data_IF_260406487678
#
_entry.id   IF_260406487678
#
_cell.length_a   1.000
_cell.length_b   1.000
_cell.length_c   1.000
_cell.angle_alpha   90.00
_cell.angle_beta   90.00
_cell.angle_gamma   90.00
#
_symmetry.space_group_name_H-M   'P 1'
#
loop_
_entity.id
_entity.type
_entity.pdbx_description
1 polymer ?
#
# COMPACT_ATOMS: atom_id res chain seq x y z
N UNK A 1 -35.47 -77.80 -17.84
CA UNK A 1 -34.53 -77.04 -18.80
C UNK A 1 -34.50 -75.98 -19.10
N UNK A 2 -33.32 -75.96 -19.14
CA UNK A 2 -32.65 -74.17 -18.38
C UNK A 2 -33.16 -73.00 -19.77
N UNK A 3 -34.05 -72.55 -19.57
CA UNK A 3 -34.04 -71.28 -20.71
C UNK A 3 -33.07 -69.77 -19.67
N UNK A 4 -32.04 -69.45 -21.46
CA UNK A 4 -31.28 -69.03 -20.92
C UNK A 4 -31.53 -67.57 -21.11
N UNK A 5 -31.46 -66.58 -19.96
CA UNK A 5 -31.95 -65.21 -20.71
C UNK A 5 -30.35 -64.54 -20.99
N UNK A 6 -30.91 -63.30 -21.72
CA UNK A 6 -29.78 -62.49 -21.93
C UNK A 6 -29.68 -61.29 -21.25
N UNK A 7 -28.70 -60.96 -20.96
CA UNK A 7 -28.61 -59.31 -19.73
C UNK A 7 -28.49 -58.48 -21.44
N UNK A 8 -28.09 -57.24 -21.50
CA UNK A 8 -27.72 -55.45 -22.42
C UNK A 8 -26.94 -54.90 -22.02
N UNK A 9 -25.77 -55.02 -22.61
CA UNK A 9 -24.57 -54.44 -22.48
C UNK A 9 -24.42 -53.31 -22.13
N UNK A 10 -25.06 -52.89 -20.82
CA UNK A 10 -24.56 -50.92 -20.46
C UNK A 10 -22.88 -50.46 -21.44
N UNK A 11 -22.68 -49.86 -22.00
CA UNK A 11 -21.48 -48.90 -21.75
C UNK A 11 -21.44 -48.09 -20.91
N UNK A 12 -20.31 -48.03 -20.26
CA UNK A 12 -19.93 -46.79 -19.40
C UNK A 12 -19.39 -45.48 -20.52
N UNK A 13 -20.71 -44.62 -20.28
CA UNK A 13 -20.22 -42.84 -21.00
C UNK A 13 -18.61 -42.30 -19.81
N UNK A 14 -17.97 -42.23 -20.79
CA UNK A 14 -16.48 -41.94 -20.70
C UNK A 14 -17.01 -40.21 -20.37
N UNK A 15 -17.41 -39.84 -19.09
CA UNK A 15 -17.30 -38.42 -18.22
C UNK A 15 -16.26 -37.70 -18.68
N UNK A 16 -15.87 -37.10 -19.48
CA UNK A 16 -14.68 -36.06 -20.04
C UNK A 16 -14.84 -35.16 -18.58
N UNK A 17 -13.61 -35.20 -17.94
CA UNK A 17 -13.70 -34.09 -16.65
C UNK A 17 -13.26 -32.12 -17.72
N UNK A 18 -14.00 -31.69 -17.59
CA UNK A 18 -13.46 -30.26 -17.82
C UNK A 18 -12.15 -30.18 -16.67
N UNK A 19 -10.98 -30.05 -16.94
CA UNK A 19 -10.01 -29.16 -15.94
C UNK A 19 -9.96 -28.24 -16.58
N UNK A 20 -10.97 -26.96 -15.84
CA UNK A 20 -10.40 -25.68 -16.37
C UNK A 20 -8.90 -25.62 -15.79
N UNK A 21 -8.49 -24.87 -16.58
CA UNK A 21 -7.17 -24.69 -16.54
C UNK A 21 -7.04 -23.29 -15.19
N UNK A 22 -6.66 -23.30 -14.29
CA UNK A 22 -6.51 -22.11 -12.95
C UNK A 22 -6.01 -21.11 -14.22
N UNK A 23 -6.99 -20.16 -14.10
CA UNK A 23 -6.76 -18.92 -14.25
C UNK A 23 -5.48 -18.47 -13.82
N UNK A 24 -4.33 -17.90 -14.64
CA UNK A 24 -3.15 -17.44 -14.21
C UNK A 24 -3.30 -16.33 -13.74
N UNK A 25 -3.31 -15.75 -12.56
CA UNK A 25 -3.42 -14.99 -11.53
C UNK A 25 -2.39 -14.06 -11.95
N UNK A 26 -2.60 -12.79 -12.37
CA UNK A 26 -1.52 -11.81 -12.59
C UNK A 26 -0.25 -11.90 -11.48
N UNK A 27 0.94 -11.98 -11.52
CA UNK A 27 2.07 -12.26 -10.74
C UNK A 27 1.53 -10.81 -9.39
N UNK A 28 1.60 -9.82 -10.34
CA UNK A 28 1.49 -8.28 -9.40
C UNK A 28 0.34 -8.41 -8.77
N UNK A 29 -1.08 -8.86 -9.14
CA UNK A 29 -1.81 -9.08 -8.46
C UNK A 29 -2.12 -10.21 -7.53
N UNK A 30 -1.50 -11.02 -7.28
CA UNK A 30 -0.98 -12.21 -6.62
C UNK A 30 -0.23 -11.53 -5.27
N UNK A 31 1.15 -10.36 -5.64
CA UNK A 31 1.82 -10.21 -4.51
C UNK A 31 0.97 -9.36 -4.00
N UNK A 32 0.17 -8.23 -4.64
CA UNK A 32 -0.27 -6.73 -4.19
C UNK A 32 -1.80 -7.95 -2.75
N UNK A 33 -2.41 -9.12 -3.51
CA UNK A 33 -3.25 -9.63 -2.79
C UNK A 33 -2.92 -10.08 -1.51
N UNK A 34 -1.23 -10.63 -1.50
CA UNK A 34 -0.42 -10.97 -0.14
C UNK A 34 -0.31 -10.08 0.74
N UNK A 35 0.16 -8.61 0.36
CA UNK A 35 0.11 -7.71 1.34
C UNK A 35 -0.83 -7.01 2.25
N UNK A 36 -2.61 -6.90 0.80
CA UNK A 36 -3.49 -7.11 1.59
C UNK A 36 -4.26 -7.66 2.42
N UNK A 37 -3.69 -9.19 2.55
CA UNK A 37 -4.20 -10.37 3.37
C UNK A 37 -3.41 -10.31 4.57
N UNK A 38 -1.78 -9.84 4.51
CA UNK A 38 -1.45 -9.44 5.85
C UNK A 38 -1.33 -8.26 6.49
N UNK A 39 -1.73 -7.44 5.64
CA UNK A 39 -2.37 -6.44 6.34
C UNK A 39 -3.66 -6.25 6.93
N UNK A 40 -4.86 -7.26 6.60
CA UNK A 40 -6.36 -7.41 7.02
C UNK A 40 -5.93 -8.42 8.26
N UNK A 41 -4.62 -9.62 8.59
CA UNK A 41 -4.96 -10.12 9.53
C UNK A 41 -4.14 -9.02 10.57
N UNK A 42 -3.26 -8.05 10.11
CA UNK A 42 -2.80 -7.36 11.51
C UNK A 42 -4.18 -6.60 12.53
N UNK A 43 -4.82 -5.59 11.10
CA UNK A 43 -6.36 -5.06 11.73
C UNK A 43 -7.10 -5.63 12.62
N UNK A 44 -7.85 -7.34 12.18
CA UNK A 44 -8.47 -8.05 12.71
C UNK A 44 -7.60 -8.42 14.25
N UNK A 45 -5.88 -8.90 14.53
CA UNK A 45 -5.64 -9.14 15.36
C UNK A 45 -5.56 -7.79 16.53
N UNK A 46 -5.51 -6.83 16.17
CA UNK A 46 -5.00 -5.75 16.79
C UNK A 46 -6.83 -5.22 17.14
N UNK A 47 -7.89 -5.44 16.43
CA UNK A 47 -9.68 -5.65 17.12
C UNK A 47 -9.80 -6.35 18.36
N UNK A 48 -9.48 -7.34 17.89
CA UNK A 48 -9.41 -8.70 18.75
C UNK A 48 -8.33 -8.53 20.05
N UNK A 49 -6.97 -8.13 20.33
CA UNK A 49 -5.96 -7.68 21.28
C UNK A 49 -7.21 -6.52 22.02
N UNK A 50 -7.09 -5.55 21.53
CA UNK A 50 -8.22 -3.90 22.31
C UNK A 50 -9.07 -4.85 23.03
N UNK A 51 -10.18 -6.18 22.21
CA UNK A 51 -10.83 -6.35 22.94
C UNK A 51 -10.76 -7.38 24.30
N UNK A 52 -9.85 -8.04 24.19
CA UNK A 52 -8.89 -9.01 25.28
C UNK A 52 -8.80 -8.20 26.36
N UNK A 53 -7.81 -7.20 25.99
CA UNK A 53 -7.35 -6.25 26.82
C UNK A 53 -8.35 -5.37 27.79
N UNK A 54 -9.13 -5.34 26.53
CA UNK A 54 -10.62 -4.49 27.97
C UNK A 54 -11.33 -5.54 28.56
N UNK A 55 -11.40 -6.52 28.61
CA UNK A 55 -12.37 -8.24 29.54
C UNK A 55 -11.16 -7.89 30.45
N UNK A 56 -9.58 -8.09 30.08
CA UNK A 56 -9.08 -8.32 31.23
C UNK A 56 -8.92 -7.36 32.32
N UNK A 57 -8.63 -5.89 31.65
CA UNK A 57 -8.89 -4.68 32.73
C UNK A 57 -10.41 -4.89 33.43
N UNK A 58 -11.05 -4.98 32.94
CA UNK A 58 -12.61 -5.16 33.40
C UNK A 58 -12.62 -6.33 34.64
N UNK A 59 -11.90 -7.55 34.42
CA UNK A 59 -12.08 -8.30 35.27
C UNK A 59 -10.96 -8.17 36.77
N UNK A 60 -10.04 -7.60 35.87
CA UNK A 60 -8.55 -7.28 37.09
C UNK A 60 -9.40 -5.75 38.11
N UNK A 61 -9.97 -5.18 37.60
CA UNK A 61 -11.08 -4.16 38.36
C UNK A 61 -12.25 -4.93 39.60
N UNK A 62 -12.58 -5.70 38.91
CA UNK A 62 -14.19 -5.99 39.67
C UNK A 62 -13.99 -7.27 40.50
N UNK A 63 -13.21 -8.08 40.30
CA UNK A 63 -12.54 -9.05 40.66
C UNK A 63 -12.78 -9.16 42.53
N UNK A 64 -12.37 -7.66 42.96
CA UNK A 64 -12.49 -8.02 44.58
C UNK A 64 -13.47 -7.82 45.07
N UNK A 65 -14.37 -6.85 44.43
CA UNK A 65 -15.56 -6.49 44.67
C UNK A 65 -16.59 -8.38 44.28
N UNK A 66 -16.29 -8.77 43.33
CA UNK A 66 -16.85 -10.09 43.05
C UNK A 66 -16.40 -11.07 44.32
N UNK A 67 -15.73 -11.20 44.56
CA UNK A 67 -15.16 -12.29 45.21
C UNK A 67 -16.05 -11.90 46.77
N UNK A 68 -15.70 -10.70 47.13
CA UNK A 68 -16.36 -10.35 48.74
C UNK A 68 -17.89 -10.77 48.67
N UNK A 69 -18.73 -10.47 47.52
CA UNK A 69 -19.79 -10.68 46.96
C UNK A 69 -20.74 -12.41 47.18
N UNK A 70 -19.54 -12.85 47.18
CA UNK A 70 -19.91 -14.55 46.76
C UNK A 70 -19.90 -14.93 47.97
N UNK A 71 -21.34 -15.16 48.35
CA UNK A 71 -21.81 -15.44 49.59
C UNK A 71 -21.77 -17.34 50.12
N UNK A 72 -20.29 -17.38 50.45
CA UNK A 72 -19.81 -18.95 50.95
C UNK A 72 -18.86 -19.14 49.77
N UNK A 73 -19.06 -19.15 48.29
CA UNK A 73 -18.26 -19.19 47.45
C UNK A 73 -17.07 -18.64 47.09
N UNK A 74 -16.73 -17.79 47.55
CA UNK A 74 -15.54 -17.02 47.13
C UNK A 74 -14.32 -17.43 46.81
N UNK A 75 -13.49 -18.70 47.20
CA UNK A 75 -12.76 -19.52 46.97
C UNK A 75 -12.80 -19.60 45.83
N UNK A 76 -13.63 -20.49 45.57
CA UNK A 76 -14.52 -21.23 43.83
C UNK A 76 -14.41 -19.92 42.76
N UNK A 77 -14.32 -19.10 43.31
CA UNK A 77 -14.76 -18.11 42.34
C UNK A 77 -14.07 -17.52 41.82
N UNK A 78 -12.69 -16.99 42.82
CA UNK A 78 -11.83 -16.42 42.78
C UNK A 78 -10.22 -17.08 42.11
N UNK A 79 -10.73 -18.61 42.57
CA UNK A 79 -9.98 -19.51 41.34
C UNK A 79 -10.40 -19.46 39.80
N UNK A 80 -11.82 -19.64 39.36
CA UNK A 80 -12.16 -19.31 38.27
C UNK A 80 -11.50 -18.13 38.19
N UNK A 81 -12.10 -16.89 38.14
CA UNK A 81 -11.12 -15.78 37.84
C UNK A 81 -9.99 -15.90 37.23
N UNK A 82 -9.06 -16.11 38.65
CA UNK A 82 -7.73 -16.23 38.06
C UNK A 82 -7.40 -17.00 36.81
N UNK A 83 -8.45 -18.34 36.59
CA UNK A 83 -8.18 -19.08 35.49
C UNK A 83 -8.31 -18.07 33.96
N UNK A 84 -9.39 -17.42 33.98
CA UNK A 84 -10.04 -16.73 33.26
C UNK A 84 -9.00 -15.14 32.85
N UNK A 85 -8.35 -14.37 33.86
CA UNK A 85 -7.15 -13.78 33.83
C UNK A 85 -6.00 -14.11 33.13
N UNK A 86 -5.65 -15.43 33.41
CA UNK A 86 -4.38 -16.17 32.62
C UNK A 86 -4.82 -16.55 31.24
N UNK A 87 -5.77 -16.69 31.12
CA UNK A 87 -6.46 -17.45 29.98
C UNK A 87 -6.23 -15.71 28.54
N UNK A 88 -6.90 -14.87 29.43
CA UNK A 88 -6.87 -13.53 28.55
C UNK A 88 -5.12 -12.80 28.53
N UNK A 89 -4.74 -13.14 29.23
CA UNK A 89 -3.09 -12.45 28.90
C UNK A 89 -2.17 -13.59 28.35
N UNK A 90 -2.52 -14.63 28.17
CA UNK A 90 -2.02 -15.48 27.16
C UNK A 90 -2.76 -15.22 25.65
N UNK A 91 -4.04 -14.57 25.57
CA UNK A 91 -4.51 -14.56 24.24
C UNK A 91 -4.19 -12.92 24.02
N UNK A 92 -3.65 -12.15 24.73
CA UNK A 92 -3.70 -10.89 24.60
C UNK A 92 -2.37 -10.83 24.17
N UNK A 93 -1.38 -11.89 24.77
CA UNK A 93 0.65 -12.09 24.66
C UNK A 93 0.56 -12.46 23.02
N UNK A 94 -0.48 -13.60 22.92
CA UNK A 94 -0.77 -14.10 21.03
C UNK A 94 -1.08 -13.43 20.36
N UNK A 95 -1.65 -12.14 20.66
CA UNK A 95 -2.28 -11.31 19.31
C UNK A 95 -1.26 -10.45 19.20
N UNK A 96 -0.10 -9.29 20.32
CA UNK A 96 0.87 -9.03 20.19
C UNK A 96 1.53 -9.92 19.36
N UNK A 97 2.27 -11.33 19.91
CA UNK A 97 2.77 -12.03 18.66
C UNK A 97 2.65 -12.13 17.28
N UNK A 98 1.19 -12.52 17.12
CA UNK A 98 1.02 -12.29 15.94
C UNK A 98 0.71 -10.94 14.66
N UNK A 99 0.28 -9.89 15.49
CA UNK A 99 0.54 -8.96 14.83
C UNK A 99 2.00 -8.53 14.29
N UNK A 100 3.06 -8.59 14.98
CA UNK A 100 4.26 -8.73 14.93
C UNK A 100 4.80 -9.41 14.11
N UNK A 101 4.40 -10.37 13.90
CA UNK A 101 4.83 -11.60 12.81
C UNK A 101 4.24 -11.18 11.58
N UNK A 102 2.81 -10.75 11.72
CA UNK A 102 2.40 -10.41 10.14
C UNK A 102 3.19 -9.03 9.89
N UNK A 103 3.44 -7.88 10.46
CA UNK A 103 3.93 -7.03 10.27
C UNK A 103 4.91 -7.05 9.49
N UNK A 104 5.81 -7.92 10.07
CA UNK A 104 7.02 -8.19 9.49
C UNK A 104 6.66 -9.08 8.12
N UNK A 105 6.16 -9.86 8.28
CA UNK A 105 5.93 -10.80 6.75
C UNK A 105 5.70 -10.14 5.95
N UNK A 106 4.01 -8.93 6.32
CA UNK A 106 4.14 -7.36 5.36
C UNK A 106 5.47 -6.41 4.69
N UNK A 107 6.00 -6.62 5.34
CA UNK A 107 7.66 -5.88 5.25
C UNK A 107 8.54 -6.53 4.26
N UNK A 108 8.20 -7.63 4.28
CA UNK A 108 8.93 -8.83 3.45
C UNK A 108 8.48 -9.22 2.07
N UNK A 109 7.05 -9.05 2.26
CA UNK A 109 5.94 -9.19 0.81
C UNK A 109 6.11 -8.19 -0.28
N UNK A 110 6.53 -6.66 0.73
CA UNK A 110 6.17 -5.65 -0.14
C UNK A 110 7.10 -5.60 -1.45
N UNK A 111 8.62 -6.07 -1.30
CA UNK A 111 9.71 -6.21 -2.27
C UNK A 111 9.37 -6.86 -3.29
N UNK A 112 8.43 -7.98 -3.14
CA UNK A 112 7.68 -9.15 -4.02
C UNK A 112 7.26 -8.43 -4.72
N UNK A 113 5.98 -7.33 -4.90
CA UNK A 113 5.42 -6.58 -5.60
C UNK A 113 6.15 -6.16 -6.50
N UNK A 114 7.18 -5.30 -6.15
CA UNK A 114 8.07 -3.81 -7.02
C UNK A 114 8.97 -5.39 -8.13
N UNK A 115 9.50 -6.76 -7.20
CA UNK A 115 10.27 -7.66 -8.30
C UNK A 115 8.74 -8.03 -9.38
N UNK A 116 7.40 -8.26 -8.98
CA UNK A 116 6.44 -8.87 -10.06
C UNK A 116 6.59 -7.61 -11.12
N UNK A 117 6.25 -6.51 -10.55
CA UNK A 117 6.51 -5.04 -11.68
C UNK A 117 7.78 -5.22 -12.60
N UNK A 118 8.78 -5.19 -12.13
CA UNK A 118 9.80 -5.45 -12.65
C UNK A 118 9.66 -6.14 -13.84
N UNK A 119 9.59 -7.26 -13.53
CA UNK A 119 9.46 -8.87 -14.08
C UNK A 119 8.72 -8.60 -15.52
N UNK A 120 7.48 -7.61 -14.60
CA UNK A 120 6.00 -7.30 -16.40
C UNK A 120 7.32 -6.50 -17.35
N UNK A 121 7.62 -5.73 -16.89
CA UNK A 121 7.99 -4.65 -17.94
C UNK A 121 9.24 -4.90 -18.94
N UNK A 122 10.09 -5.92 -17.65
CA UNK A 122 11.44 -6.84 -18.66
C UNK A 122 10.49 -7.51 -19.93
N UNK A 123 9.52 -8.02 -19.46
CA UNK A 123 8.68 -9.18 -20.56
C UNK A 123 8.10 -8.43 -21.73
N UNK A 124 7.81 -7.18 -21.70
CA UNK A 124 7.36 -6.20 -22.38
C UNK A 124 8.41 -5.98 -23.13
N UNK A 125 9.42 -5.61 -22.70
CA UNK A 125 10.62 -5.20 -23.35
C UNK A 125 11.01 -6.41 -24.14
N UNK A 126 11.26 -7.33 -23.51
CA UNK A 126 11.68 -8.62 -24.22
C UNK A 126 10.85 -8.79 -26.23
N UNK A 127 9.31 -8.42 -25.37
CA UNK A 127 8.59 -8.80 -26.67
C UNK A 127 8.35 -7.87 -27.56
N UNK A 128 8.88 -6.37 -27.08
CA UNK A 128 9.22 -5.35 -28.17
C UNK A 128 10.33 -5.85 -28.99
N UNK A 129 11.91 -6.54 -28.24
CA UNK A 129 12.43 -6.54 -28.83
C UNK A 129 12.72 -7.43 -30.06
N UNK A 130 11.51 -8.42 -29.18
CA UNK A 130 11.32 -9.35 -30.41
C UNK A 130 10.72 -8.97 -31.68
N UNK A 131 9.41 -7.91 -31.59
CA UNK A 131 9.34 -7.24 -33.17
C UNK A 131 9.90 -6.42 -33.42
N UNK A 132 10.80 -5.87 -32.61
CA UNK A 132 11.97 -5.22 -33.36
C UNK A 132 13.23 -5.56 -34.11
N UNK A 133 13.38 -7.40 -33.74
CA UNK A 133 14.21 -8.23 -34.79
C UNK A 133 13.22 -8.69 -35.57
N UNK A 134 12.16 -8.94 -35.93
CA UNK A 134 10.95 -9.49 -36.99
C UNK A 134 11.18 -8.73 -37.84
N UNK A 135 10.92 -6.69 -37.06
CA UNK A 135 10.71 -5.99 -38.35
C UNK A 135 11.95 -5.60 -39.03
N UNK A 136 13.54 -5.48 -38.50
CA UNK A 136 14.62 -5.63 -38.73
C UNK A 136 14.96 -6.55 -39.68
N UNK A 137 14.49 -7.67 -39.69
CA UNK A 137 14.97 -9.12 -40.97
C UNK A 137 14.19 -8.60 -41.38
N UNK A 138 12.63 -8.09 -41.81
CA UNK A 138 11.68 -7.86 -43.22
C UNK A 138 12.44 -6.83 -43.81
N UNK A 139 12.52 -5.83 -42.91
CA UNK A 139 13.59 -4.68 -43.67
C UNK A 139 14.91 -5.31 -44.63
N UNK A 140 15.87 -5.45 -43.79
CA UNK A 140 16.79 -6.12 -44.76
C UNK A 140 16.54 -7.22 -45.84
N UNK A 141 15.50 -8.00 -46.06
CA UNK A 141 14.43 -8.45 -46.58
C UNK A 141 14.25 -7.54 -48.40
N UNK A 142 13.13 -6.57 -47.58
CA UNK A 142 12.93 -5.44 -48.80
C UNK A 142 13.88 -4.85 -49.55
N UNK A 143 14.71 -4.55 -48.41
CA UNK A 143 16.57 -3.63 -48.85
C UNK A 143 16.87 -4.57 -50.08
N UNK A 144 17.20 -5.94 -49.94
CA UNK A 144 17.99 -6.86 -50.66
C UNK A 144 17.51 -7.23 -51.95
N UNK A 145 15.64 -6.95 -51.91
CA UNK A 145 15.10 -7.08 -53.03
C UNK A 145 15.18 -6.12 -53.26
N UNK A 146 14.81 -4.47 -53.32
CA UNK A 146 15.10 -3.50 -53.65
C UNK A 146 16.42 -3.39 -54.69
N UNK A 147 17.63 -3.62 -54.03
CA UNK A 147 18.64 -3.18 -54.46
C UNK A 147 18.97 -4.41 -55.63
N UNK A 148 18.60 -5.49 -55.80
CA UNK A 148 18.39 -6.65 -56.99
C UNK A 148 17.55 -5.85 -58.07
N UNK A 149 16.48 -5.17 -57.85
CA UNK A 149 15.58 -4.84 -58.71
C UNK A 149 16.29 -3.71 -59.18
N UNK A 150 16.92 -2.45 -58.53
CA UNK A 150 17.48 -1.30 -59.06
C UNK A 150 19.19 -1.66 -59.12
N UNK A 151 19.55 -2.11 -58.82
CA UNK A 151 21.15 -2.01 -58.81
C UNK A 151 22.13 -1.21 -57.93
N UNK A 152 21.03 -0.28 -57.10
CA UNK A 152 21.65 0.35 -56.25
C UNK A 152 21.32 0.07 -54.82
N UNK A 153 22.56 0.48 -53.86
CA UNK A 153 22.55 0.25 -52.24
C UNK A 153 21.73 1.56 -51.44
N UNK A 154 20.54 1.26 -50.79
CA UNK A 154 20.24 1.50 -49.80
C UNK A 154 20.93 2.10 -48.58
N UNK A 155 20.71 3.11 -47.95
CA UNK A 155 21.64 3.32 -46.66
C UNK A 155 20.31 4.60 -46.01
N UNK A 156 20.68 4.30 -44.81
CA UNK A 156 20.01 4.97 -43.69
C UNK A 156 20.42 6.82 -43.61
N UNK A 157 19.29 7.49 -44.10
CA UNK A 157 19.89 8.83 -44.40
C UNK A 157 20.35 9.72 -43.11
N UNK A 158 20.67 8.69 -41.89
CA UNK A 158 21.19 9.63 -40.71
C UNK A 158 22.65 9.51 -41.13
N UNK A 159 23.28 8.53 -41.78
CA UNK A 159 24.60 8.47 -42.50
C UNK A 159 25.09 9.14 -43.45
N UNK A 160 24.52 10.06 -43.98
CA UNK A 160 24.28 11.06 -44.70
C UNK A 160 24.92 12.58 -43.82
N UNK A 161 26.27 12.91 -43.83
CA UNK A 161 25.98 13.99 -43.31
C UNK A 161 24.78 15.34 -42.94
N UNK A 162 24.51 15.51 -41.95
CA UNK A 162 23.23 15.84 -41.46
C UNK A 162 23.80 17.36 -41.22
N UNK A 163 24.88 17.97 -41.21
CA UNK A 163 25.33 18.99 -41.66
C UNK A 163 25.14 19.82 -42.57
N UNK A 164 25.09 19.49 -43.48
CA UNK A 164 25.01 19.59 -45.32
C UNK A 164 23.55 19.76 -45.36
N UNK A 165 22.31 18.92 -44.89
CA UNK A 165 21.05 19.24 -45.16
C UNK A 165 20.48 20.41 -44.23
N UNK A 166 20.91 20.83 -42.97
CA UNK A 166 21.09 22.01 -42.38
C UNK A 166 21.55 23.67 -42.50
N UNK A 167 22.66 23.30 -43.83
CA UNK A 167 22.54 24.87 -43.91
C UNK A 167 21.63 25.65 -44.51
N UNK A 168 21.57 26.42 -44.29
CA UNK A 168 19.90 27.46 -44.38
C UNK A 168 20.05 28.08 -45.56
N UNK A 169 21.17 28.24 -46.10
CA UNK A 169 21.21 28.21 -47.54
C UNK A 169 20.89 27.90 -48.30
N UNK A 170 20.51 26.53 -48.44
CA UNK A 170 19.94 25.27 -49.23
C UNK A 170 18.52 24.88 -48.60
N UNK A 171 17.97 24.97 -47.44
CA UNK A 171 16.93 24.61 -46.59
C UNK A 171 15.38 25.43 -47.56
N UNK A 172 15.25 25.26 -48.80
CA UNK A 172 13.66 26.39 -48.66
C UNK A 172 12.95 25.07 -49.10
N UNK A 173 12.41 24.11 -47.56
CA UNK A 173 11.41 23.25 -47.09
C UNK A 173 11.57 23.05 -46.12
N UNK A 174 10.03 22.64 -45.57
CA UNK A 174 9.95 21.87 -44.53
C UNK A 174 10.17 20.28 -44.63
N UNK A 175 11.12 19.71 -44.11
CA UNK A 175 11.83 18.42 -44.05
C UNK A 175 11.03 17.91 -42.88
N UNK A 176 10.26 16.57 -43.28
CA UNK A 176 9.31 15.99 -42.17
C UNK A 176 10.82 14.67 -42.07
N UNK A 177 11.24 14.64 -40.73
CA UNK A 177 12.33 13.46 -40.30
C UNK A 177 11.27 12.33 -39.65
N UNK A 178 10.89 11.02 -40.48
CA UNK A 178 10.26 10.14 -40.07
C UNK A 178 11.35 9.13 -39.62
N UNK A 179 10.80 8.43 -38.26
CA UNK A 179 12.31 7.38 -37.47
C UNK A 179 12.03 6.25 -38.17
N UNK A 180 12.83 5.31 -38.33
CA UNK A 180 12.18 3.92 -38.63
C UNK A 180 11.63 3.56 -37.76
N UNK A 181 10.49 2.58 -37.52
CA UNK A 181 10.15 2.17 -36.66
C UNK A 181 10.67 1.79 -35.81
N UNK A 182 11.99 0.74 -36.44
CA UNK A 182 12.95 -0.41 -35.79
C UNK A 182 13.64 0.61 -34.44
N UNK A 183 13.72 1.86 -34.60
CA UNK A 183 14.10 2.94 -34.17
C UNK A 183 13.16 3.45 -33.18
N UNK A 184 12.01 3.68 -32.93
CA UNK A 184 10.87 3.76 -32.47
C UNK A 184 11.03 2.88 -31.27
N UNK A 185 11.28 1.13 -31.67
CA UNK A 185 11.11 -0.05 -31.09
C UNK A 185 12.34 0.23 -29.89
N UNK A 186 13.49 0.68 -30.15
CA UNK A 186 14.51 0.57 -29.73
C UNK A 186 14.24 2.04 -28.48
N UNK A 187 13.90 2.23 -28.86
CA UNK A 187 13.98 3.85 -27.98
C UNK A 187 13.05 3.36 -26.63
N UNK A 188 11.60 2.67 -27.41
CA UNK A 188 11.13 1.72 -26.30
C UNK A 188 11.22 0.67 -25.30
N UNK A 189 11.99 0.04 -25.80
CA UNK A 189 12.92 -0.83 -24.95
C UNK A 189 13.48 -0.58 -23.95
N UNK A 190 14.46 0.49 -24.59
CA UNK A 190 15.13 1.37 -23.15
C UNK A 190 14.12 1.84 -22.03
N UNK A 191 13.33 2.67 -22.64
CA UNK A 191 12.64 3.12 -21.42
C UNK A 191 11.58 1.76 -20.60
N UNK A 192 11.20 1.15 -21.58
CA UNK A 192 10.48 0.06 -20.50
C UNK A 192 11.97 -0.63 -19.28
N UNK A 193 13.00 -0.95 -19.93
CA UNK A 193 14.32 -1.38 -19.02
C UNK A 193 14.34 -0.44 -17.85
N UNK A 194 14.59 0.85 -18.46
CA UNK A 194 14.63 1.82 -17.49
C UNK A 194 13.68 1.83 -16.44
N UNK A 195 12.30 2.31 -16.84
CA UNK A 195 10.76 1.67 -15.82
C UNK A 195 11.34 0.56 -15.09
N UNK A 196 11.88 -0.28 -15.31
CA UNK A 196 11.72 -2.26 -14.91
C UNK A 196 12.63 -1.79 -14.00
N UNK A 197 13.73 -0.75 -14.09
CA UNK A 197 14.79 -1.00 -12.95
C UNK A 197 14.28 0.12 -11.45
N UNK A 198 13.60 1.00 -11.64
CA UNK A 198 13.00 1.99 -10.81
C UNK A 198 12.56 0.91 -9.69
N UNK A 199 11.31 0.05 -9.70
CA UNK A 199 11.23 -0.25 -8.34
C UNK A 199 12.12 -1.15 -7.73
N UNK A 200 13.32 -1.58 -8.27
CA UNK A 200 14.37 -2.73 -7.52
C UNK A 200 15.42 -1.52 -6.79
N UNK A 201 14.96 -0.38 -7.03
CA UNK A 201 15.82 0.42 -5.98
C UNK A 201 14.90 1.12 -4.84
N UNK A 202 13.71 0.82 -4.86
CA UNK A 202 12.67 1.17 -3.74
C UNK A 202 12.63 0.73 -2.80
N UNK A 203 12.93 1.37 -1.22
CA UNK A 203 13.23 0.87 -0.09
C UNK A 203 11.11 1.43 0.78
N UNK A 204 10.85 0.11 1.72
CA UNK A 204 9.67 0.14 2.41
C UNK A 204 9.18 1.44 2.94
N UNK A 205 8.49 2.07 2.73
CA UNK A 205 8.24 3.22 3.30
C UNK A 205 7.68 3.30 4.83
N UNK A 206 8.80 3.62 5.47
CA UNK A 206 8.51 3.30 7.37
C UNK A 206 8.23 4.87 7.82
N UNK A 207 8.00 5.86 7.22
CA UNK A 207 7.74 6.96 7.76
C UNK A 207 6.96 8.33 7.07
N UNK A 208 6.72 8.76 7.82
CA UNK A 208 5.58 10.17 7.08
C UNK A 208 4.46 10.76 7.95
N UNK A 209 3.44 11.58 7.42
CA UNK A 209 2.87 12.42 7.93
C UNK A 209 1.65 12.41 7.46
N UNK A 210 0.45 11.95 7.95
CA UNK A 210 -1.03 12.64 7.92
C UNK A 210 -1.95 13.72 8.74
N UNK A 211 -2.16 14.55 8.52
CA UNK A 211 -2.99 15.61 8.84
C UNK A 211 -4.64 15.40 8.61
N UNK A 212 -5.22 15.86 9.58
CA UNK A 212 -7.17 16.54 9.35
C UNK A 212 -7.20 17.72 8.61
N UNK A 213 -7.98 17.48 7.60
CA UNK A 213 -7.88 18.99 7.12
C UNK A 213 -9.41 19.76 8.05
N UNK A 214 -9.05 20.93 8.17
CA UNK A 214 -9.41 21.88 8.86
C UNK A 214 -10.93 22.47 8.66
N UNK A 215 -11.17 22.28 7.59
CA UNK A 215 -12.54 22.84 6.49
C UNK A 215 -13.23 21.67 6.51
N UNK A 216 -13.33 20.76 6.97
CA UNK A 216 -14.08 19.88 6.70
C UNK A 216 -15.00 19.03 8.26
N UNK A 217 -16.47 19.55 8.32
CA UNK A 217 -17.27 19.70 9.21
C UNK A 217 -17.34 18.37 9.55
N UNK A 218 -17.03 18.01 11.01
CA UNK A 218 -16.93 16.69 11.61
C UNK A 218 -15.83 15.73 11.91
N UNK A 219 -14.91 16.15 11.06
CA UNK A 219 -13.47 15.44 11.12
C UNK A 219 -13.09 15.38 13.18
N UNK A 220 -12.98 13.53 12.79
CA UNK A 220 -12.35 13.24 14.18
C UNK A 220 -11.40 12.76 14.78
N UNK A 221 -10.53 12.87 15.13
CA UNK A 221 -9.67 12.14 15.40
C UNK A 221 -9.29 10.84 14.80
N UNK A 222 -10.21 10.05 14.78
CA UNK A 222 -10.67 8.42 14.40
C UNK A 222 -10.30 9.18 12.69
N UNK A 223 -10.18 9.71 12.37
CA UNK A 223 -9.92 10.05 10.67
C UNK A 223 -8.19 9.49 9.88
N UNK A 224 -7.79 10.27 11.25
CA UNK A 224 -6.36 9.34 11.18
C UNK A 224 -5.65 8.51 11.01
N UNK A 225 -6.57 7.81 11.77
CA UNK A 225 -6.53 5.99 11.61
C UNK A 225 -6.31 5.15 10.68
N UNK A 226 -7.80 6.03 9.58
CA UNK A 226 -7.54 5.39 8.69
C UNK A 226 -7.03 6.16 7.02
N UNK A 227 -6.42 7.55 7.66
CA UNK A 227 -5.49 7.72 6.81
C UNK A 227 -4.15 7.38 6.93
N UNK A 228 -3.61 7.09 8.33
CA UNK A 228 -2.27 6.65 8.02
C UNK A 228 -2.23 4.99 7.73
N UNK A 229 -3.35 4.38 7.78
CA UNK A 229 -3.55 2.56 7.65
C UNK A 229 -4.14 2.53 6.17
N UNK A 230 -4.36 3.44 5.45
CA UNK A 230 -4.78 3.45 4.19
C UNK A 230 -4.48 2.95 2.49
N UNK A 231 -2.76 3.23 2.82
CA UNK A 231 -2.00 2.21 2.17
C UNK A 231 -1.28 1.26 2.43
N UNK A 232 -1.48 -0.27 2.12
CA UNK A 232 -1.12 -1.39 2.91
C UNK A 232 0.36 -1.62 2.53
N UNK A 233 1.14 -0.99 1.90
CA UNK A 233 2.14 -1.10 1.23
C UNK A 233 3.27 0.36 1.67
N UNK A 234 2.46 1.11 2.59
CA UNK A 234 3.12 1.83 3.84
C UNK A 234 3.30 0.96 5.28
N UNK A 235 4.18 1.41 5.76
CA UNK A 235 4.28 0.98 6.98
C UNK A 235 4.34 1.75 8.37
N UNK A 236 2.94 1.93 8.76
CA UNK A 236 2.55 3.00 9.49
C UNK A 236 2.70 2.85 10.60
N UNK A 237 2.86 3.61 11.98
CA UNK A 237 3.23 2.32 13.24
C UNK A 237 1.94 1.66 13.37
N UNK A 238 2.05 1.10 14.71
CA UNK A 238 1.60 -0.31 14.63
C UNK A 238 -0.37 0.28 15.16
N UNK A 239 -1.33 -0.42 14.71
CA UNK A 239 -2.71 0.34 14.73
C UNK A 239 -2.99 0.83 16.78
N UNK A 240 -2.65 -0.50 17.44
CA UNK A 240 -2.98 0.06 18.69
C UNK A 240 -2.24 1.17 19.26
N UNK A 241 -0.86 1.69 18.86
CA UNK A 241 0.08 2.70 18.80
C UNK A 241 -0.61 3.93 18.25
N UNK A 242 -1.36 4.04 17.24
CA UNK A 242 -2.18 4.66 16.85
C UNK A 242 -3.27 4.82 17.67
N UNK A 243 -4.19 3.93 18.11
CA UNK A 243 -5.74 4.66 18.32
C UNK A 243 -4.76 5.23 20.10
N UNK A 244 -3.97 4.38 20.47
CA UNK A 244 -3.39 5.08 21.87
C UNK A 244 -3.16 6.54 21.78
N UNK A 245 -2.32 6.96 20.60
CA UNK A 245 -1.84 8.29 20.53
C UNK A 245 -3.42 9.30 20.14
N UNK A 246 -3.87 8.83 19.48
CA UNK A 246 -5.40 9.28 19.07
C UNK A 246 -6.22 9.71 20.51
N UNK A 247 -6.43 8.59 21.20
CA UNK A 247 -7.00 9.05 22.47
C UNK A 247 -6.65 9.90 23.25
N UNK A 248 -4.89 9.68 23.72
CA UNK A 248 -4.61 10.70 24.44
C UNK A 248 -4.71 12.25 24.04
N UNK A 249 -4.37 12.22 22.44
CA UNK A 249 -4.66 13.34 21.85
C UNK A 249 -5.99 14.26 21.69
N UNK A 250 -7.70 13.48 21.77
CA UNK A 250 -8.41 13.46 22.31
C UNK A 250 -8.55 14.64 23.46
N UNK A 251 -7.88 13.37 24.45
CA UNK A 251 -8.20 13.79 25.62
C UNK A 251 -7.62 15.24 26.20
N UNK A 252 -6.62 15.31 25.51
CA UNK A 252 -6.27 16.44 25.67
C UNK A 252 -6.46 17.61 25.00
N UNK A 253 -6.85 17.75 23.96
CA UNK A 253 -7.65 18.49 23.53
C UNK A 253 -9.21 18.87 24.32
N UNK A 254 -9.85 18.16 24.82
CA UNK A 254 -11.33 18.12 25.30
C UNK A 254 -10.95 18.97 26.85
N UNK A 255 -9.74 18.86 27.34
CA UNK A 255 -9.42 18.92 28.50
C UNK A 255 -9.09 20.94 28.38
N UNK A 256 -8.28 20.78 26.98
CA UNK A 256 -7.87 22.77 26.72
C UNK A 256 -9.56 22.75 26.61
N UNK A 257 -9.78 22.32 25.68
CA UNK A 257 -11.73 23.14 25.29
C UNK A 257 -12.36 23.36 26.80
N UNK A 258 -12.18 22.50 27.61
CA UNK A 258 -12.32 22.61 29.17
C UNK A 258 -12.23 23.90 29.84
N UNK A 259 -10.99 24.23 29.65
CA UNK A 259 -10.28 25.26 30.04
C UNK A 259 -10.83 26.58 30.21
N UNK A 260 -10.45 26.53 28.36
CA UNK A 260 -11.19 27.96 27.58
C UNK A 260 -12.77 28.34 27.77
N UNK A 261 -13.27 27.10 28.42
CA UNK A 261 -14.97 27.32 28.89
C UNK A 261 -14.86 28.34 30.38
N UNK A 262 -13.81 27.80 31.11
CA UNK A 262 -13.61 28.56 32.46
C UNK A 262 -13.34 29.92 32.04
N UNK A 263 -12.68 30.08 31.16
CA UNK A 263 -12.02 31.76 31.03
C UNK A 263 -12.77 32.19 30.27
N UNK A 264 -13.72 31.91 29.51
CA UNK A 264 -14.60 32.72 29.03
C UNK A 264 -14.09 33.42 27.27
N UNK A 265 -13.30 32.17 26.87
CA UNK A 265 -12.55 32.47 25.37
C UNK A 265 -13.65 31.63 24.34
N UNK A 266 -14.58 32.82 24.28
CA UNK A 266 -15.56 32.13 23.21
C UNK A 266 -14.92 31.69 21.68
N UNK A 267 -14.43 32.30 21.50
CA UNK A 267 -13.31 32.67 20.02
C UNK A 267 -12.66 30.96 20.26
N UNK A 268 -11.54 30.85 20.69
CA UNK A 268 -10.95 29.90 20.89
C UNK A 268 -11.88 28.62 20.76
N UNK A 269 -13.00 28.56 21.18
CA UNK A 269 -13.98 27.31 21.02
C UNK A 269 -14.38 26.57 20.11
N UNK A 270 -15.19 27.86 19.15
CA UNK A 270 -15.34 27.19 17.89
C UNK A 270 -14.47 27.33 16.95
N UNK A 271 -13.25 27.14 16.81
CA UNK A 271 -12.23 27.01 15.92
C UNK A 271 -11.74 25.61 15.80
N UNK A 272 -11.77 25.14 15.06
CA UNK A 272 -11.85 23.67 14.15
C UNK A 272 -10.10 23.19 14.89
N UNK A 273 -9.74 22.20 15.64
CA UNK A 273 -8.62 21.55 16.02
C UNK A 273 -8.18 20.55 14.68
N UNK A 274 -6.62 21.17 14.70
CA UNK A 274 -6.37 20.28 13.69
C UNK A 274 -4.99 19.18 14.46
N UNK A 275 -5.31 17.87 13.72
CA UNK A 275 -4.45 16.97 14.31
C UNK A 275 -3.58 16.35 13.08
N UNK A 276 -1.62 16.25 13.73
CA UNK A 276 -1.17 16.02 12.97
C UNK A 276 -0.01 14.98 13.40
N UNK A 277 -0.28 13.55 12.48
CA UNK A 277 -0.08 12.77 13.13
C UNK A 277 1.68 12.68 12.41
N UNK A 278 3.26 12.58 13.12
CA UNK A 278 4.02 12.34 11.95
C UNK A 278 4.38 10.82 12.51
N UNK A 279 5.32 10.00 11.64
CA UNK A 279 6.25 8.83 12.31
C UNK A 279 7.23 8.69 11.37
N UNK A 280 8.22 8.13 12.11
CA UNK A 280 9.42 8.05 11.77
C UNK A 280 9.98 6.40 12.44
N UNK A 281 10.92 5.60 11.51
CA UNK A 281 11.12 4.00 11.58
C UNK A 281 9.78 3.19 12.12
N UNK A 282 8.61 3.14 11.62
CA UNK A 282 7.60 2.76 12.12
C UNK A 282 6.60 3.07 13.69
N UNK A 283 7.18 4.31 14.37
CA UNK A 283 6.79 5.14 15.68
C UNK A 283 6.07 6.34 16.04
N UNK A 284 5.77 6.55 16.35
CA UNK A 284 4.96 8.05 16.64
C UNK A 284 6.12 8.87 16.88
N UNK A 285 6.11 9.46 16.21
CA UNK A 285 6.98 10.75 16.64
C UNK A 285 6.48 12.31 17.58
N UNK A 286 6.64 12.00 19.02
CA UNK A 286 5.65 12.64 19.66
C UNK A 286 6.14 13.80 20.18
N UNK A 287 7.47 14.19 19.25
CA UNK A 287 7.82 15.55 19.21
C UNK A 287 7.45 16.27 18.03
N UNK A 288 7.21 15.26 16.98
CA UNK A 288 6.59 15.88 15.18
C UNK A 288 4.94 15.82 15.35
N UNK A 289 4.83 15.26 16.03
CA UNK A 289 3.23 14.93 16.35
C UNK A 289 2.19 16.45 17.02
N UNK A 290 1.66 16.58 16.85
CA UNK A 290 0.54 17.86 17.19
C UNK A 290 -0.76 17.73 17.37
N UNK A 291 -1.15 18.55 18.28
CA UNK A 291 -2.30 19.01 18.45
C UNK A 291 -2.67 20.49 18.40
N UNK A 292 -3.24 20.96 17.38
CA UNK A 292 -3.55 22.51 17.73
C UNK A 292 -4.69 23.28 16.93
N UNK A 293 -5.17 24.15 17.59
CA UNK A 293 -6.17 24.61 16.78
C UNK A 293 -5.82 25.43 15.31
N UNK A 294 -6.55 25.12 14.43
CA UNK A 294 -6.40 25.76 13.18
C UNK A 294 -6.09 26.91 12.92
N UNK A 295 -6.59 27.83 13.28
CA UNK A 295 -6.05 29.23 13.55
C UNK A 295 -4.99 30.07 14.09
N UNK A 296 -3.89 28.89 14.73
CA UNK A 296 -2.59 28.55 14.87
C UNK A 296 -1.85 28.35 13.55
N UNK A 297 -2.33 27.55 12.87
CA UNK A 297 -1.64 27.49 11.66
C UNK A 297 -1.37 28.31 10.45
N UNK A 298 -2.02 29.50 10.47
CA UNK A 298 -1.88 30.97 9.97
C UNK A 298 0.04 31.02 10.26
N UNK A 299 0.92 31.57 9.22
CA UNK A 299 2.22 31.53 9.35
C UNK A 299 2.23 32.83 9.62
N UNK A 300 2.18 33.07 10.69
CA UNK A 300 2.52 34.49 11.28
C UNK A 300 3.39 34.78 12.28
N UNK A 301 4.86 33.51 12.17
CA UNK A 301 6.04 33.32 12.36
C UNK A 301 6.84 34.71 11.48
N UNK A 302 6.45 35.19 10.36
CA UNK A 302 6.96 35.52 9.66
C UNK A 302 7.76 37.07 9.93
N UNK A 303 7.21 37.75 10.76
CA UNK A 303 7.56 39.45 11.15
C UNK A 303 7.31 39.47 12.65
N UNK A 304 8.18 38.86 13.52
CA UNK A 304 9.29 39.44 14.61
C UNK A 304 9.13 40.90 14.91
N UNK A 305 8.01 41.94 14.71
CA UNK A 305 8.94 43.49 14.74
C UNK A 305 7.55 43.61 15.70
N UNK A 306 8.31 44.56 16.57
CA UNK A 306 7.86 45.06 17.74
C UNK A 306 6.41 45.82 17.79
N UNK A 307 5.01 45.47 18.45
CA UNK A 307 4.54 46.43 18.80
C UNK A 307 4.11 45.67 19.75
N UNK A 308 4.81 46.45 20.93
CA UNK A 308 4.32 46.84 22.28
C UNK A 308 4.38 48.73 22.11
N UNK A 309 3.25 49.24 22.20
CA UNK A 309 3.80 50.69 21.96
C UNK A 309 2.53 50.88 23.50
#
# INVERSE_FOLDING_TARGET
>A
MSTAQASPETEPKKRRAMTSEPTSVDPIQAARAEVDRLFAIERRWAADRKTKAAELAQIERDRGERILEANGDGEQLALSLATQVTALRVMVETCDATIAAARRQRAAAIPYVWRAEAAQLERQADEKAAEAAAHGKRTAELLAELKKHEGADYVPAYLVDLERLQNPQHARGAFDIVLPKSQHLADQIAVLREKAAQPLGRSVVRGGMVRTDPNRVGQQPDELLELAIADPMRLAPPILELEAWIERASAADAKRRALLVHHGAAIALEAPTVYELVWQNERISEGESSVRPAHLDSENVATGERMWG
#
